data_IF_263621346779
#
_entry.id   IF_263621346779
#
_cell.length_a   1.000
_cell.length_b   1.000
_cell.length_c   1.000
_cell.angle_alpha   90.00
_cell.angle_beta   90.00
_cell.angle_gamma   90.00
#
_symmetry.space_group_name_H-M   'P 1'
#
loop_
_entity.id
_entity.type
_entity.pdbx_description
1 polymer ?
#
# COMPACT_ATOMS: atom_id res chain seq x y z
N UNK A 1 -5.67 -22.16 1.06
CA UNK A 1 -6.15 -20.77 0.53
C UNK A 1 -4.52 -20.56 0.51
N UNK A 2 -3.70 -20.59 -0.97
CA UNK A 2 -2.52 -20.46 -0.95
C UNK A 2 -2.60 -18.50 -1.27
N UNK A 3 -1.33 -18.37 -0.40
CA UNK A 3 -0.87 -16.99 -0.52
C UNK A 3 0.06 -16.62 -1.71
N UNK A 4 0.47 -15.51 -2.40
CA UNK A 4 1.79 -15.48 -2.90
C UNK A 4 2.63 -15.22 -1.80
N UNK A 5 3.78 -14.84 -1.80
CA UNK A 5 4.41 -13.95 -1.11
C UNK A 5 5.93 -13.46 -1.85
N UNK A 6 6.13 -12.20 -2.34
CA UNK A 6 7.38 -12.23 -3.25
C UNK A 6 7.68 -10.98 -2.50
N UNK A 7 9.15 -11.60 -2.09
CA UNK A 7 10.23 -10.85 -1.28
C UNK A 7 11.56 -10.95 -1.86
N UNK A 8 12.62 -10.76 -1.53
CA UNK A 8 14.04 -10.75 -1.91
C UNK A 8 15.10 -10.21 -1.06
N UNK A 9 16.31 -10.91 -0.73
CA UNK A 9 17.15 -10.15 -0.03
C UNK A 9 17.75 -8.68 -0.73
N UNK A 10 17.85 -8.34 -2.13
CA UNK A 10 18.32 -7.25 -2.47
C UNK A 10 17.30 -6.21 -1.32
N UNK A 11 16.01 -6.18 -1.56
CA UNK A 11 15.51 -5.24 -0.73
C UNK A 11 16.56 -4.70 0.17
N UNK A 12 16.93 -5.87 0.50
CA UNK A 12 17.85 -5.27 2.69
C UNK A 12 19.46 -4.32 1.96
N UNK A 13 19.37 -4.19 0.47
CA UNK A 13 20.56 -3.03 0.16
C UNK A 13 20.18 -1.83 0.19
N UNK A 14 18.71 -1.19 -0.17
CA UNK A 14 18.28 -0.03 0.52
C UNK A 14 18.27 0.45 1.67
N UNK A 15 19.09 1.14 1.69
CA UNK A 15 19.88 2.14 3.01
C UNK A 15 19.63 3.17 3.42
N UNK A 16 18.36 3.72 3.92
CA UNK A 16 18.04 5.44 3.99
C UNK A 16 18.65 5.80 5.04
N UNK A 17 19.15 5.31 5.82
CA UNK A 17 20.27 6.01 6.93
C UNK A 17 20.29 5.19 8.31
N UNK A 18 21.63 5.41 9.25
CA UNK A 18 21.81 4.60 10.64
C UNK A 18 20.78 4.39 11.45
N UNK A 19 19.60 5.77 11.23
CA UNK A 19 18.68 5.59 12.16
C UNK A 19 17.34 5.97 11.95
N UNK A 20 17.63 6.00 10.39
CA UNK A 20 16.25 5.89 9.26
C UNK A 20 14.91 4.90 9.94
N UNK A 21 13.87 5.47 10.03
CA UNK A 21 12.60 4.42 10.55
C UNK A 21 12.66 3.29 9.66
N UNK A 22 12.88 4.05 8.38
CA UNK A 22 12.57 2.80 7.02
C UNK A 22 13.92 2.30 6.91
N UNK A 23 13.90 0.93 7.48
CA UNK A 23 15.06 0.40 7.26
C UNK A 23 14.71 -1.01 7.36
N UNK A 24 16.44 -1.83 6.69
CA UNK A 24 16.36 -3.08 6.41
C UNK A 24 15.43 -4.02 7.41
N UNK A 25 15.35 -3.73 8.96
CA UNK A 25 14.93 -4.90 9.63
C UNK A 25 13.63 -4.60 9.90
N UNK A 26 12.69 -3.65 8.88
CA UNK A 26 11.47 -3.89 8.97
C UNK A 26 10.71 -5.18 7.46
N UNK A 27 11.44 -5.40 6.82
CA UNK A 27 11.72 -6.46 6.31
C UNK A 27 11.67 -7.70 6.58
N UNK A 28 12.80 -7.68 7.85
CA UNK A 28 13.31 -9.17 8.75
C UNK A 28 11.79 -9.12 9.30
N UNK A 29 11.39 -8.23 9.87
CA UNK A 29 9.89 -8.17 10.81
C UNK A 29 8.82 -8.49 10.11
N UNK A 30 8.76 -8.32 8.75
CA UNK A 30 7.88 -9.12 8.03
C UNK A 30 7.91 -10.55 7.69
N UNK A 31 9.45 -10.90 7.47
CA UNK A 31 9.41 -12.25 7.32
C UNK A 31 8.79 -13.08 8.66
N UNK A 32 9.53 -12.49 9.93
CA UNK A 32 9.52 -12.76 11.34
C UNK A 32 7.76 -13.13 11.34
N UNK A 33 7.34 -12.17 10.50
CA UNK A 33 5.28 -12.19 11.17
C UNK A 33 4.50 -13.44 10.00
N UNK A 34 5.06 -13.76 8.99
CA UNK A 34 5.03 -14.78 8.06
C UNK A 34 5.31 -16.04 8.50
N UNK A 35 6.49 -15.96 9.08
CA UNK A 35 7.16 -17.35 9.49
C UNK A 35 6.62 -17.90 10.71
N UNK A 36 5.88 -17.36 11.47
CA UNK A 36 4.50 -17.69 12.57
C UNK A 36 3.91 -18.12 12.14
N UNK A 37 3.13 -17.89 11.08
CA UNK A 37 1.84 -18.84 10.84
C UNK A 37 2.23 -20.10 10.08
N UNK A 38 2.96 -20.85 10.14
CA UNK A 38 3.43 -22.35 9.60
C UNK A 38 3.06 -22.60 8.90
N UNK A 39 3.01 -21.77 7.66
CA UNK A 39 2.58 -22.05 6.41
C UNK A 39 2.89 -22.82 5.28
N UNK A 40 3.90 -23.53 5.33
CA UNK A 40 5.04 -24.34 4.61
C UNK A 40 3.92 -24.79 3.11
N UNK A 41 2.70 -25.14 2.81
CA UNK A 41 2.29 -25.80 1.98
C UNK A 41 1.19 -24.79 1.10
N UNK A 42 0.87 -23.85 2.31
CA UNK A 42 -0.24 -22.73 1.81
C UNK A 42 0.62 -21.16 1.18
N UNK A 43 2.01 -21.41 1.74
CA UNK A 43 2.66 -19.76 1.47
C UNK A 43 3.33 -20.38 0.49
N UNK A 44 3.45 -19.75 -0.90
CA UNK A 44 3.98 -19.71 -2.09
C UNK A 44 5.41 -18.80 -2.72
N UNK A 45 6.19 -18.78 -2.58
CA UNK A 45 7.11 -17.88 -2.30
C UNK A 45 7.61 -17.67 -3.97
N UNK A 46 7.46 -16.95 -4.51
CA UNK A 46 8.21 -15.91 -6.00
C UNK A 46 8.67 -15.75 -5.79
N UNK A 47 9.80 -15.32 -6.59
CA UNK A 47 10.72 -14.15 -6.71
C UNK A 47 10.40 -13.15 -7.69
N UNK A 48 10.57 -11.93 -7.00
CA UNK A 48 10.19 -10.82 -7.84
C UNK A 48 11.36 -10.36 -9.38
N UNK A 49 10.56 -9.77 -10.34
CA UNK A 49 11.35 -9.25 -11.41
C UNK A 49 11.50 -7.69 -11.21
N UNK A 50 12.84 -7.51 -12.00
CA UNK A 50 12.72 -6.07 -12.07
C UNK A 50 12.30 -5.72 -12.96
N UNK A 51 11.42 -4.24 -12.53
CA UNK A 51 10.46 -3.56 -13.52
C UNK A 51 11.33 -3.02 -14.99
N UNK A 52 10.94 -3.47 -15.85
CA UNK A 52 11.47 -2.40 -17.27
C UNK A 52 11.41 -0.99 -17.23
N UNK A 53 12.05 -0.36 -17.95
CA UNK A 53 12.02 1.08 -18.16
C UNK A 53 10.59 1.21 -19.20
N UNK A 54 10.25 0.61 -19.91
CA UNK A 54 8.81 0.79 -20.61
C UNK A 54 7.48 0.78 -19.74
N UNK A 55 7.94 -0.41 -18.44
CA UNK A 55 7.11 -0.45 -17.35
C UNK A 55 7.29 0.91 -16.69
N UNK A 56 8.22 1.68 -15.97
CA UNK A 56 8.01 2.69 -15.23
C UNK A 56 7.79 3.60 -15.94
N UNK A 57 8.39 4.19 -16.94
CA UNK A 57 7.80 5.25 -17.85
C UNK A 57 6.03 5.59 -18.27
N UNK A 58 5.45 4.34 -17.81
CA UNK A 58 3.84 4.47 -17.28
C UNK A 58 3.87 5.50 -16.47
N UNK A 59 4.32 5.61 -15.05
CA UNK A 59 4.05 6.20 -14.05
C UNK A 59 5.27 7.62 -13.96
N UNK A 60 6.89 7.23 -14.29
CA UNK A 60 7.75 7.78 -13.74
C UNK A 60 8.13 8.83 -15.20
N UNK A 61 8.64 10.41 -15.84
CA UNK A 61 9.42 9.98 -16.32
C UNK A 61 10.85 9.94 -16.41
N UNK A 62 11.50 9.72 -18.25
CA UNK A 62 13.09 9.59 -18.28
C UNK A 62 13.55 10.22 -17.13
N UNK A 63 13.92 11.52 -16.81
CA UNK A 63 14.46 12.35 -16.07
C UNK A 63 14.30 11.89 -14.77
N UNK A 64 13.26 11.24 -14.36
CA UNK A 64 13.13 11.26 -12.90
C UNK A 64 13.77 9.52 -12.51
N UNK A 65 13.45 8.93 -13.58
CA UNK A 65 14.33 7.30 -13.56
C UNK A 65 15.64 7.46 -13.62
N UNK A 66 16.25 8.32 -14.78
CA UNK A 66 18.31 8.64 -14.65
C UNK A 66 18.15 9.34 -13.72
N UNK A 67 17.71 9.71 -12.97
CA UNK A 67 18.38 10.81 -11.91
C UNK A 67 18.33 9.74 -10.47
N UNK A 68 17.83 8.86 -10.28
CA UNK A 68 17.78 7.57 -8.96
C UNK A 68 19.10 6.40 -9.74
N UNK A 69 18.87 6.44 -10.98
CA UNK A 69 20.08 5.53 -11.63
C UNK A 69 21.57 5.91 -11.50
N UNK A 70 21.54 7.29 -11.49
CA UNK A 70 22.73 7.86 -11.88
C UNK A 70 23.31 8.18 -10.12
N UNK A 71 22.07 8.80 -8.86
CA UNK A 71 22.81 8.51 -7.61
C UNK A 71 22.71 7.09 -7.27
N UNK A 72 22.06 6.31 -7.63
CA UNK A 72 22.97 4.73 -7.42
C UNK A 72 24.37 4.83 -7.46
N UNK A 73 24.33 5.17 -8.67
CA UNK A 73 25.60 4.66 -9.22
C UNK A 73 27.10 5.43 -8.68
N UNK A 74 26.67 6.91 -8.23
CA UNK A 74 27.77 7.98 -7.09
C UNK A 74 27.76 7.46 -6.55
N UNK A 75 27.30 6.53 -5.68
CA UNK A 75 26.98 5.54 -4.32
C UNK A 75 25.88 5.91 -3.18
N UNK A 76 25.12 6.43 -3.87
CA UNK A 76 24.25 7.47 -3.16
C UNK A 76 24.18 8.70 -2.81
N UNK A 77 22.95 9.78 -2.20
CA UNK A 77 22.46 10.06 -2.01
C UNK A 77 21.12 11.27 -1.40
N UNK A 78 20.82 12.05 -1.23
CA UNK A 78 19.24 12.47 -0.65
C UNK A 78 18.43 12.83 -2.70
N UNK A 79 17.13 12.64 -2.15
CA UNK A 79 16.48 12.85 -3.21
C UNK A 79 15.60 14.35 -2.22
N UNK A 80 15.16 14.13 -1.45
CA UNK A 80 14.32 15.22 -0.27
C UNK A 80 14.95 14.70 0.87
N UNK A 81 14.51 15.92 1.66
CA UNK A 81 15.32 15.92 3.46
C UNK A 81 15.10 14.92 4.00
N UNK A 82 13.91 14.09 3.48
CA UNK A 82 13.83 12.70 4.29
C UNK A 82 14.03 11.34 2.97
N UNK A 83 14.23 11.31 2.37
CA UNK A 83 14.19 10.70 1.43
C UNK A 83 15.56 10.44 0.91
N UNK A 84 16.57 8.98 0.89
CA UNK A 84 17.54 8.48 0.54
C UNK A 84 17.81 7.48 -0.42
N UNK A 85 18.92 7.86 -0.70
CA UNK A 85 19.28 6.37 -1.81
C UNK A 85 20.64 5.97 -1.25
N UNK A 86 20.93 4.89 -1.34
CA UNK A 86 22.30 4.19 -1.06
C UNK A 86 22.96 3.29 -2.45
N UNK A 87 24.01 3.03 -2.47
CA UNK A 87 24.58 2.00 -3.45
C UNK A 87 23.37 0.48 -3.37
N UNK A 88 22.88 -0.05 -4.62
CA UNK A 88 22.15 -0.84 -4.64
C UNK A 88 20.48 -0.68 -4.54
N UNK A 89 19.97 0.75 -4.19
CA UNK A 89 18.62 1.39 -3.82
C UNK A 89 17.63 1.27 -4.95
N UNK A 90 18.87 1.63 -6.37
CA UNK A 90 18.20 1.68 -7.60
C UNK A 90 17.58 0.09 -7.97
N UNK A 91 18.35 -0.68 -7.94
CA UNK A 91 17.93 -2.16 -7.62
C UNK A 91 17.26 -2.70 -7.24
N UNK A 92 16.99 -2.44 -5.82
CA UNK A 92 15.92 -2.69 -4.77
C UNK A 92 14.93 -1.85 -5.53
N UNK A 93 14.18 -0.28 -5.72
CA UNK A 93 13.27 0.30 -6.43
C UNK A 93 12.62 -0.51 -7.30
N UNK A 94 13.59 -1.05 -8.15
CA UNK A 94 13.03 -1.44 -9.91
C UNK A 94 12.57 -2.92 -9.44
N UNK A 95 13.18 -3.74 -8.59
CA UNK A 95 12.42 -5.02 -8.26
C UNK A 95 11.60 -4.78 -7.56
N UNK A 96 11.12 -4.10 -6.82
CA UNK A 96 10.11 -3.65 -5.87
C UNK A 96 9.04 -3.54 -6.47
N UNK A 97 9.22 -2.28 -7.74
CA UNK A 97 8.23 -1.55 -8.60
C UNK A 97 7.52 -2.90 -9.73
N UNK A 98 8.81 -3.73 -9.86
CA UNK A 98 8.30 -5.62 -10.74
C UNK A 98 7.54 -6.34 -9.77
N UNK A 99 7.61 -6.35 -8.35
CA UNK A 99 7.13 -7.44 -7.90
C UNK A 99 5.83 -7.35 -8.17
N UNK A 100 4.85 -6.19 -8.44
CA UNK A 100 3.18 -6.25 -8.50
C UNK A 100 3.07 -6.74 -9.60
N UNK A 101 4.14 -6.53 -10.75
CA UNK A 101 4.23 -6.73 -12.24
C UNK A 101 4.18 -8.80 -12.00
N UNK A 102 5.04 -9.51 -11.63
CA UNK A 102 4.86 -11.14 -11.16
C UNK A 102 4.08 -11.67 -10.85
N UNK A 103 3.16 -10.75 -9.59
CA UNK A 103 1.61 -11.08 -9.17
C UNK A 103 0.86 -11.29 -10.07
N UNK A 104 0.85 -10.12 -10.86
CA UNK A 104 -0.42 -10.53 -11.39
C UNK A 104 -0.22 -11.15 -12.80
N UNK A 105 1.65 -11.51 -13.22
CA UNK A 105 1.42 -12.47 -13.95
C UNK A 105 1.21 -13.80 -13.28
N UNK A 106 1.70 -14.70 -11.99
CA UNK A 106 0.99 -15.62 -11.27
C UNK A 106 -0.04 -15.60 -10.93
N UNK A 107 -1.16 -14.94 -10.33
CA UNK A 107 -2.38 -14.86 -10.11
C UNK A 107 -3.29 -14.83 -11.19
N UNK A 108 -2.93 -14.53 -12.68
CA UNK A 108 -3.65 -14.56 -13.82
C UNK A 108 -3.63 -16.21 -14.31
N UNK A 109 -2.32 -16.59 -14.07
CA UNK A 109 -2.10 -18.11 -13.85
C UNK A 109 -3.16 -18.62 -12.93
N UNK A 110 -3.88 -18.22 -12.14
CA UNK A 110 -4.64 -18.95 -10.72
C UNK A 110 -3.65 -20.28 -9.99
N UNK A 111 -2.35 -19.71 -9.65
CA UNK A 111 -1.51 -20.43 -8.75
C UNK A 111 -1.97 -19.62 -7.09
N UNK A 112 -2.97 -19.12 -7.00
CA UNK A 112 -2.74 -18.62 -5.59
C UNK A 112 -4.47 -17.67 -5.81
N UNK A 113 -4.62 -17.16 -4.53
CA UNK A 113 -5.99 -16.45 -4.66
C UNK A 113 -5.62 -15.07 -4.18
N UNK A 114 -4.14 -14.81 -3.67
CA UNK A 114 -3.82 -13.58 -3.30
C UNK A 114 -2.25 -13.30 -3.40
N UNK A 115 -1.61 -12.04 -3.30
CA UNK A 115 -0.27 -12.18 -3.19
C UNK A 115 -0.31 -10.60 -2.32
N UNK A 116 0.86 -11.04 -1.80
CA UNK A 116 1.42 -9.95 -0.39
C UNK A 116 3.07 -9.95 -1.64
N UNK A 117 3.50 -8.63 -2.25
CA UNK A 117 4.73 -8.05 -2.16
C UNK A 117 5.29 -7.19 -0.99
N UNK A 118 5.94 -8.20 -0.63
CA UNK A 118 6.82 -7.64 1.06
C UNK A 118 8.16 -7.03 0.58
N UNK A 119 8.19 -5.89 -0.20
CA UNK A 119 8.75 -4.87 -0.66
C UNK A 119 9.61 -3.70 -0.07
N UNK A 120 10.58 -3.24 -0.34
CA UNK A 120 10.90 -2.05 -0.10
C UNK A 120 12.16 -1.60 -1.22
N UNK A 121 12.29 -0.21 -1.24
CA UNK A 121 11.66 0.83 -0.15
C UNK A 121 9.98 0.31 -0.99
N UNK A 122 9.48 1.28 0.34
CA UNK A 122 8.03 1.52 -0.27
C UNK A 122 7.92 2.73 -1.55
N UNK A 123 6.31 3.11 -1.79
CA UNK A 123 6.32 3.36 -3.20
C UNK A 123 4.89 4.63 -2.85
N UNK A 124 3.92 4.79 -2.44
CA UNK A 124 2.96 5.36 -2.56
C UNK A 124 3.41 6.83 -2.41
N UNK A 125 3.97 7.63 -1.51
CA UNK A 125 4.27 9.15 -1.74
C UNK A 125 5.11 9.18 -3.21
N UNK A 126 5.80 8.35 -4.04
CA UNK A 126 6.15 8.96 -4.82
C UNK A 126 5.58 9.42 -6.46
N UNK A 127 6.17 10.64 -6.30
CA UNK A 127 4.80 11.45 -7.47
C UNK A 127 5.13 11.28 -8.75
N UNK A 128 5.18 11.90 -10.18
CA UNK A 128 5.53 11.21 -11.05
C UNK A 128 6.85 11.94 -11.51
N UNK A 129 7.27 12.93 -11.22
CA UNK A 129 8.78 13.58 -11.02
C UNK A 129 9.77 13.36 -9.47
N UNK A 130 9.20 13.16 -8.45
CA UNK A 130 9.93 13.30 -7.14
C UNK A 130 9.93 11.92 -6.11
N UNK A 131 10.74 11.47 -5.78
CA UNK A 131 11.14 10.71 -4.66
C UNK A 131 10.85 11.32 -3.69
N UNK A 132 9.52 10.96 -2.66
CA UNK A 132 9.56 11.45 -1.38
C UNK A 132 8.85 10.49 -0.48
N UNK A 133 8.76 10.96 1.07
CA UNK A 133 8.52 9.73 2.09
C UNK A 133 9.09 8.90 1.94
N UNK A 134 9.97 8.70 1.87
CA UNK A 134 10.75 7.20 1.54
C UNK A 134 10.77 7.01 0.85
N UNK A 135 9.91 6.63 -0.41
CA UNK A 135 9.65 6.24 -1.56
C UNK A 135 10.37 6.89 -2.70
N UNK A 136 11.03 5.80 -3.80
CA UNK A 136 11.66 6.50 -4.77
C UNK A 136 10.52 5.96 -6.16
N UNK A 137 10.32 5.08 -6.59
CA UNK A 137 9.34 4.50 -7.78
C UNK A 137 7.82 4.71 -6.97
N UNK A 138 6.88 4.79 -7.52
CA UNK A 138 5.55 4.13 -7.27
C UNK A 138 5.42 2.92 -7.58
N UNK A 139 5.83 1.54 -6.70
CA UNK A 139 5.33 0.15 -7.05
C UNK A 139 3.97 -0.30 -7.52
N UNK A 140 2.82 0.49 -6.43
CA UNK A 140 1.32 0.41 -7.05
C UNK A 140 1.06 0.84 -8.04
N UNK A 141 1.12 2.01 -8.08
CA UNK A 141 1.11 2.47 -9.19
C UNK A 141 1.52 1.79 -10.44
N UNK A 142 2.84 1.45 -10.94
CA UNK A 142 3.23 0.51 -11.90
C UNK A 142 3.01 -0.21 -12.16
N UNK A 143 1.84 -1.00 -11.21
CA UNK A 143 1.44 -2.29 -11.30
C UNK A 143 -0.16 -1.91 -11.62
N UNK A 144 -0.85 -0.99 -11.34
CA UNK A 144 -1.71 -0.74 -12.00
C UNK A 144 -2.18 0.12 -13.52
N UNK A 145 -0.86 1.04 -13.61
CA UNK A 145 -0.77 1.45 -15.09
C UNK A 145 -0.65 0.78 -15.74
N UNK A 146 -0.27 -1.20 -15.67
CA UNK A 146 -0.01 -1.82 -16.65
C UNK A 146 -1.10 -2.77 -16.78
N UNK A 147 -2.00 -2.50 -15.73
CA UNK A 147 -3.20 -3.31 -15.75
C UNK A 147 -4.11 -2.22 -16.71
N UNK A 148 -4.06 -1.00 -16.41
CA UNK A 148 -5.07 -0.20 -17.35
C UNK A 148 -4.26 0.13 -18.76
N UNK A 149 -3.36 -0.50 -19.04
CA UNK A 149 -2.86 -0.35 -19.98
C UNK A 149 -3.06 -1.90 -21.10
N UNK A 150 -3.87 -2.39 -20.55
CA UNK A 150 -4.23 -3.90 -20.97
C UNK A 150 -5.76 -3.86 -21.13
N UNK A 151 -6.28 -2.91 -20.75
CA UNK A 151 -7.84 -2.32 -20.76
C UNK A 151 -8.69 -2.96 -19.63
N UNK A 152 -8.04 -2.88 -18.17
CA UNK A 152 -8.78 -3.31 -17.01
C UNK A 152 -8.85 -2.10 -16.10
N UNK A 153 -10.22 -2.58 -15.09
CA UNK A 153 -10.10 -1.56 -13.84
C UNK A 153 -9.58 -1.83 -13.20
N UNK A 154 -9.07 -0.53 -12.43
CA UNK A 154 -8.21 -1.29 -10.87
C UNK A 154 -9.37 -0.05 -9.75
N UNK A 155 -9.14 -0.53 -8.93
CA UNK A 155 -9.80 0.01 -7.63
C UNK A 155 -8.31 0.12 -6.53
N UNK A 156 -7.86 1.03 -6.29
CA UNK A 156 -6.29 1.14 -5.38
C UNK A 156 -6.86 1.83 -4.09
N UNK A 157 -6.90 0.70 -2.98
CA UNK A 157 -7.35 1.13 -2.06
C UNK A 157 -6.03 1.25 -0.51
N UNK A 158 -5.69 2.35 -0.04
CA UNK A 158 -4.58 2.57 0.43
C UNK A 158 -4.74 2.77 2.08
N UNK A 159 -4.33 2.26 2.61
CA UNK A 159 -4.76 1.89 4.04
C UNK A 159 -3.75 2.69 4.98
N UNK A 160 -2.34 3.07 4.59
CA UNK A 160 -1.66 3.60 5.44
C UNK A 160 -1.90 4.71 5.93
N UNK A 161 -1.40 5.22 7.19
CA UNK A 161 -1.65 6.29 7.91
C UNK A 161 -1.68 7.83 7.05
N UNK A 162 -0.30 7.65 6.23
CA UNK A 162 -0.23 8.86 5.91
C UNK A 162 -1.33 8.53 4.19
N UNK A 163 -0.93 9.56 3.50
CA UNK A 163 -1.61 9.76 2.27
C UNK A 163 -1.25 9.58 1.35
N UNK A 164 -1.73 8.61 0.40
CA UNK A 164 -0.86 7.93 -0.67
C UNK A 164 -1.17 9.15 -1.72
N UNK A 165 -0.28 10.39 -1.47
CA UNK A 165 -0.19 11.04 -2.75
C UNK A 165 0.31 10.86 -3.56
N UNK A 166 1.26 10.45 -4.10
CA UNK A 166 1.90 10.08 -5.26
C UNK A 166 1.23 8.83 -6.43
N UNK A 167 0.43 8.12 -5.99
CA UNK A 167 -0.54 7.28 -6.13
C UNK A 167 -1.67 8.38 -6.72
N UNK A 168 -2.29 9.05 -5.78
CA UNK A 168 -3.18 10.03 -6.52
C UNK A 168 -3.18 10.89 -7.40
N UNK A 169 -1.85 11.49 -7.07
CA UNK A 169 -1.54 12.32 -8.61
C UNK A 169 -1.35 11.65 -9.67
N UNK A 170 -0.67 10.39 -10.11
CA UNK A 170 -0.13 9.97 -10.89
C UNK A 170 -1.73 9.37 -11.79
N UNK A 171 -2.97 8.80 -10.99
CA UNK A 171 -4.32 8.68 -11.30
C UNK A 171 -5.29 10.00 -11.12
N UNK A 172 -4.93 10.91 -11.16
CA UNK A 172 -5.65 12.30 -10.35
C UNK A 172 -7.17 12.51 -11.90
N UNK A 173 -7.01 12.16 -13.13
CA UNK A 173 -7.03 12.43 -14.09
C UNK A 173 -7.58 10.77 -14.74
N UNK A 174 -7.36 10.23 -14.70
CA UNK A 174 -7.73 8.72 -15.03
C UNK A 174 -9.18 8.24 -14.61
N UNK A 175 -10.02 8.09 -15.34
CA UNK A 175 -11.53 7.35 -14.59
C UNK A 175 -11.28 5.83 -14.74
N UNK A 176 -10.17 5.01 -15.08
CA UNK A 176 -10.22 3.52 -15.08
C UNK A 176 -9.22 3.06 -14.17
N UNK A 177 -9.26 4.13 -12.79
CA UNK A 177 -8.54 3.52 -11.49
C UNK A 177 -9.58 4.61 -10.67
N UNK A 178 -10.12 3.84 -9.81
CA UNK A 178 -10.64 4.33 -8.47
C UNK A 178 -9.55 4.65 -7.74
N UNK A 179 -9.14 5.27 -6.56
CA UNK A 179 -8.32 5.43 -5.88
C UNK A 179 -8.71 5.83 -4.32
N UNK A 180 -8.98 5.47 -3.74
CA UNK A 180 -9.28 5.79 -1.52
C UNK A 180 -8.11 5.52 -0.61
N UNK A 181 -8.34 6.61 -0.21
CA UNK A 181 -6.91 6.49 0.67
C UNK A 181 -8.01 6.80 1.87
N UNK A 182 -7.56 6.04 3.16
CA UNK A 182 -7.71 5.91 4.79
C UNK A 182 -6.61 6.84 5.48
N UNK A 183 -6.29 7.86 5.65
CA UNK A 183 -5.59 8.26 6.14
C UNK A 183 -5.43 9.13 7.09
N UNK A 184 -4.51 9.53 8.48
CA UNK A 184 -4.45 10.39 9.75
C UNK A 184 -4.44 12.14 9.05
N UNK A 185 -4.98 12.79 9.44
CA UNK A 185 -5.93 14.12 9.14
C UNK A 185 -5.97 15.75 10.17
N UNK A 186 -4.40 16.26 10.39
CA UNK A 186 -3.53 16.84 9.46
C UNK A 186 -2.56 16.14 9.88
N UNK A 187 -1.48 15.60 9.01
CA UNK A 187 -0.21 14.55 8.90
C UNK A 187 0.30 14.68 7.45
N UNK A 188 1.87 14.21 7.55
CA UNK A 188 2.50 14.03 6.12
C UNK A 188 1.74 13.38 5.10
N UNK A 189 1.92 14.01 3.83
CA UNK A 189 2.44 15.52 3.04
C UNK A 189 2.00 16.82 2.91
N UNK A 190 0.75 16.68 4.21
CA UNK A 190 -0.46 17.80 4.18
C UNK A 190 -1.09 17.69 2.55
N UNK A 191 -1.09 16.93 2.17
CA UNK A 191 -2.44 16.66 1.05
C UNK A 191 -3.22 15.34 1.13
N UNK A 192 -4.45 15.34 0.22
CA UNK A 192 -5.31 14.08 0.80
C UNK A 192 -6.69 15.37 1.91
N UNK A 193 -6.93 16.02 1.25
CA UNK A 193 -8.66 16.33 1.71
C UNK A 193 -9.51 16.36 0.99
N UNK A 194 -10.58 16.13 1.93
CA UNK A 194 -12.01 15.62 1.34
C UNK A 194 -12.20 16.59 -0.14
N UNK A 195 -11.71 17.68 -0.41
CA UNK A 195 -12.23 18.32 -1.79
C UNK A 195 -11.31 17.48 -2.70
N UNK A 196 -10.43 17.01 -2.29
CA UNK A 196 -9.59 16.82 -3.24
C UNK A 196 -10.06 15.02 -4.05
N UNK A 197 -11.15 15.16 -5.65
CA UNK A 197 -11.54 14.41 -6.16
C UNK A 197 -11.73 13.96 -7.52
N UNK A 198 -10.28 14.50 -7.80
CA UNK A 198 -10.00 13.82 -9.05
C UNK A 198 -10.43 14.93 -10.39
N UNK A 199 -10.11 15.15 -11.17
CA UNK A 199 -10.11 16.32 -11.70
C UNK A 199 -10.31 15.53 -13.72
N UNK A 200 -11.10 16.50 -13.99
CA UNK A 200 -11.32 16.33 -15.94
C UNK A 200 -11.98 14.86 -15.49
N UNK A 201 -11.78 13.94 -16.46
CA UNK A 201 -12.30 12.74 -17.08
C UNK A 201 -12.10 11.90 -15.50
N UNK A 202 -11.35 12.22 -14.58
CA UNK A 202 -11.15 11.58 -12.73
C UNK A 202 -11.78 12.60 -11.72
N UNK A 203 -12.66 12.91 -11.99
CA UNK A 203 -13.53 13.72 -11.59
C UNK A 203 -14.51 12.38 -10.69
N UNK A 204 -14.44 12.34 -9.49
CA UNK A 204 -14.78 11.44 -8.72
C UNK A 204 -14.66 10.15 -7.98
N UNK A 205 -13.31 10.19 -8.96
CA UNK A 205 -12.59 8.49 -9.09
C UNK A 205 -11.21 9.05 -8.00
N UNK A 206 -10.75 9.81 -7.14
CA UNK A 206 -10.19 9.99 -6.43
C UNK A 206 -11.21 10.22 -4.60
N UNK A 207 -11.20 9.66 -3.68
CA UNK A 207 -11.37 9.73 -2.75
C UNK A 207 -10.88 9.87 -1.00
N UNK A 208 -10.52 10.41 -0.32
CA UNK A 208 -9.48 10.83 0.83
C UNK A 208 -10.85 10.39 1.97
N UNK A 209 -10.77 9.89 2.75
CA UNK A 209 -11.07 9.55 4.13
C UNK A 209 -9.84 10.62 5.35
N UNK A 210 -9.83 11.40 5.00
CA UNK A 210 -9.19 12.10 6.58
C UNK A 210 -9.86 12.39 7.55
N UNK A 211 -8.98 11.23 8.56
CA UNK A 211 -9.49 10.69 9.72
C UNK A 211 -8.57 11.71 11.15
N UNK A 212 -8.91 12.06 12.02
CA UNK A 212 -8.34 12.74 12.94
C UNK A 212 -7.61 11.88 13.88
N UNK A 213 -6.31 12.08 14.39
CA UNK A 213 -5.29 11.21 15.38
C UNK A 213 -6.05 10.58 16.34
N UNK A 214 -5.81 9.28 16.57
CA UNK A 214 -6.58 8.73 17.89
C UNK A 214 -7.93 7.62 17.03
N UNK A 215 -7.82 8.05 15.65
CA UNK A 215 -8.92 7.20 15.27
C UNK A 215 -8.78 5.46 14.97
N UNK A 216 -9.70 4.29 15.47
CA UNK A 216 -9.40 3.22 15.97
C UNK A 216 -10.23 2.79 14.70
N UNK A 217 -9.61 1.09 14.69
CA UNK A 217 -10.05 -0.06 13.97
C UNK A 217 -11.53 0.02 13.49
N UNK A 218 -12.40 0.82 14.38
CA UNK A 218 -13.93 0.99 14.58
C UNK A 218 -13.99 1.60 13.51
N UNK A 219 -13.20 2.88 13.20
CA UNK A 219 -13.38 4.07 12.81
C UNK A 219 -13.22 3.30 11.25
N UNK A 220 -11.92 3.17 10.59
CA UNK A 220 -11.35 2.16 9.47
C UNK A 220 -12.40 1.18 8.96
N UNK A 221 -13.01 0.07 9.98
CA UNK A 221 -14.17 -0.90 9.46
C UNK A 221 -15.43 0.24 9.05
N UNK A 222 -16.02 1.04 9.22
CA UNK A 222 -16.88 1.95 8.88
C UNK A 222 -17.22 2.44 7.83
N UNK A 223 -15.40 3.56 7.70
CA UNK A 223 -15.03 3.94 6.44
C UNK A 223 -15.01 2.53 5.09
N UNK A 224 -14.62 1.58 5.39
CA UNK A 224 -14.89 0.41 4.46
C UNK A 224 -16.11 0.25 4.10
N UNK A 225 -16.90 -0.01 5.50
CA UNK A 225 -18.59 -0.57 5.38
C UNK A 225 -19.12 0.32 4.47
N UNK A 226 -19.57 2.19 4.70
CA UNK A 226 -20.21 2.91 4.35
C UNK A 226 -19.59 3.65 2.69
N UNK A 227 -18.18 3.74 2.87
CA UNK A 227 -17.45 4.39 1.62
C UNK A 227 -16.73 3.34 0.22
N UNK A 228 -15.93 2.53 1.25
CA UNK A 228 -15.18 1.79 -0.06
C UNK A 228 -15.66 0.94 -0.58
N UNK A 229 -16.68 -0.19 0.26
CA UNK A 229 -17.65 -1.27 0.12
C UNK A 229 -18.44 -0.50 -1.07
N UNK A 230 -19.25 -0.02 -1.28
CA UNK A 230 -20.11 0.58 -2.00
C UNK A 230 -19.40 1.25 -3.36
N UNK A 231 -18.53 2.04 -2.94
CA UNK A 231 -17.74 2.57 -4.30
C UNK A 231 -16.89 1.60 -4.90
N UNK A 232 -16.39 0.80 -4.87
CA UNK A 232 -15.65 -0.65 -5.33
C UNK A 232 -16.91 -1.16 -6.04
N UNK A 233 -18.03 -1.43 -5.15
CA UNK A 233 -19.02 -2.40 -6.11
C UNK A 233 -19.50 -1.36 -7.06
N UNK A 234 -19.83 -0.29 -6.97
CA UNK A 234 -20.36 0.60 -7.92
C UNK A 234 -19.32 0.79 -9.34
N UNK A 235 -18.08 0.68 -8.73
CA UNK A 235 -17.06 0.88 -9.83
C UNK A 235 -16.68 -0.69 -10.86
N UNK A 236 -16.76 -1.70 -10.21
CA UNK A 236 -16.67 -3.03 -10.65
C UNK A 236 -15.28 -3.04 -11.06
N UNK A 237 -13.99 -2.98 -10.20
CA UNK A 237 -12.85 -3.13 -10.86
C UNK A 237 -12.63 -4.80 -10.99
N UNK A 238 -11.54 -4.76 -12.00
CA UNK A 238 -11.13 -5.83 -12.76
C UNK A 238 -9.96 -6.38 -11.50
N UNK A 239 -9.21 -5.64 -10.77
CA UNK A 239 -8.12 -5.78 -9.68
C UNK A 239 -8.53 -4.65 -8.75
N UNK A 240 -8.34 -5.38 -7.26
CA UNK A 240 -8.06 -4.62 -6.08
C UNK A 240 -6.50 -4.64 -5.44
N UNK A 241 -6.10 -3.30 -5.90
CA UNK A 241 -4.53 -3.45 -5.14
C UNK A 241 -4.57 -2.75 -3.48
N UNK A 242 -3.82 -2.93 -2.93
CA UNK A 242 -3.77 -2.03 -1.79
C UNK A 242 -2.34 -2.09 -1.22
N UNK A 243 -2.43 -0.60 -0.85
CA UNK A 243 -1.17 0.08 -0.25
C UNK A 243 -1.50 -0.25 1.40
N UNK A 244 -0.88 -1.43 1.90
CA UNK A 244 -0.67 -1.83 3.38
C UNK A 244 0.32 -1.51 3.72
N UNK A 245 0.46 0.00 4.34
CA UNK A 245 1.33 0.58 5.25
C UNK A 245 0.11 -0.18 6.77
N UNK A 246 1.05 -0.32 7.56
CA UNK A 246 1.06 -1.15 9.23
C UNK A 246 0.77 0.11 10.27
N UNK A 247 1.60 1.59 9.87
CA UNK A 247 1.94 2.30 10.78
C UNK A 247 0.38 3.33 11.08
N UNK A 248 -0.16 2.99 11.07
CA UNK A 248 -1.67 3.30 11.63
C UNK A 248 -1.65 2.40 13.08
N UNK A 249 -1.17 1.61 13.20
CA UNK A 249 -0.47 1.02 14.81
C UNK A 249 -0.58 1.92 15.91
N UNK A 250 -1.24 1.63 16.71
CA UNK A 250 -1.01 2.84 18.15
C UNK A 250 0.58 3.09 18.40
N UNK A 251 1.13 1.79 18.68
CA UNK A 251 2.41 1.85 18.83
C UNK A 251 3.76 2.31 17.43
N UNK A 252 2.86 2.65 16.34
CA UNK A 252 3.56 3.56 15.41
C UNK A 252 4.22 4.46 15.88
N UNK A 253 5.51 4.94 16.09
CA UNK A 253 6.27 6.24 16.18
C UNK A 253 5.79 7.76 15.20
N UNK A 254 5.53 7.46 14.11
CA UNK A 254 5.78 8.57 13.06
C UNK A 254 4.20 9.02 13.01
N UNK A 255 2.77 7.67 13.67
CA UNK A 255 1.42 8.42 13.50
C UNK A 255 0.89 8.37 15.25
N UNK A 256 -0.32 8.91 15.13
CA UNK A 256 -1.00 9.01 16.00
C UNK A 256 -2.48 8.36 15.89
N UNK A 257 -2.64 7.17 15.15
CA UNK A 257 -3.65 6.60 15.18
C UNK A 257 -3.47 5.19 16.12
N UNK A 258 -5.00 4.75 16.41
CA UNK A 258 -5.33 3.45 17.12
C UNK A 258 -5.47 2.37 16.86
N UNK A 259 -4.70 1.33 15.92
CA UNK A 259 -5.25 0.77 15.13
C UNK A 259 -4.35 -0.31 16.21
N UNK A 260 -4.69 -1.76 16.32
CA UNK A 260 -4.32 -3.18 16.41
C UNK A 260 -4.01 -4.02 15.90
N UNK A 261 -2.83 -5.01 15.61
CA UNK A 261 -2.74 -5.87 14.73
C UNK A 261 -4.28 -6.82 14.46
N UNK A 262 -4.88 -7.06 15.56
CA UNK A 262 -6.50 -7.58 15.46
C UNK A 262 -7.61 -6.14 14.34
N UNK A 263 -7.07 -5.44 13.77
CA UNK A 263 -7.87 -4.18 13.01
C UNK A 263 -7.34 -4.44 11.96
N UNK A 264 -5.94 -5.01 11.90
CA UNK A 264 -5.45 -5.21 10.58
C UNK A 264 -5.57 -6.36 10.00
N UNK A 265 -6.03 -7.19 10.95
CA UNK A 265 -6.48 -8.57 10.66
C UNK A 265 -8.14 -8.55 9.78
N UNK A 266 -8.75 -7.74 10.56
CA UNK A 266 -10.21 -7.26 9.87
C UNK A 266 -10.17 -6.68 8.90
N UNK A 267 -9.36 -4.99 8.55
CA UNK A 267 -9.42 -4.78 7.36
C UNK A 267 -8.90 -5.85 5.98
N UNK A 268 -7.32 -6.42 6.20
CA UNK A 268 -7.48 -7.39 5.26
C UNK A 268 -8.14 -7.87 4.81
N UNK A 269 -8.87 -8.77 5.57
CA UNK A 269 -9.69 -9.85 5.44
C UNK A 269 -11.23 -9.01 4.57
N UNK A 270 -11.19 -8.16 5.09
CA UNK A 270 -12.44 -7.19 4.10
C UNK A 270 -12.04 -7.00 2.59
N UNK A 271 -11.11 -6.35 3.06
CA UNK A 271 -10.21 -6.04 1.24
C UNK A 271 -9.89 -6.92 0.76
N UNK A 272 -9.34 -7.91 0.80
CA UNK A 272 -9.24 -9.36 0.13
C UNK A 272 -11.05 -10.05 -0.20
N UNK A 273 -11.66 -10.06 0.67
CA UNK A 273 -13.00 -10.36 0.06
C UNK A 273 -13.72 -9.55 -0.93
N UNK A 274 -13.15 -8.08 -0.82
CA UNK A 274 -13.92 -7.34 -1.91
C UNK A 274 -13.28 -7.49 -3.45
N UNK A 275 -12.46 -7.96 -3.49
CA UNK A 275 -11.34 -8.23 -4.50
C UNK A 275 -12.55 -9.70 -5.50
N UNK A 276 -12.08 -9.14 -6.84
CA UNK A 276 -12.47 -10.38 -7.62
C UNK A 276 -11.51 -11.42 -7.62
N UNK A 277 -12.06 -13.09 -7.37
CA UNK A 277 -11.62 -13.91 -6.93
C UNK A 277 -9.86 -13.76 -7.92
N UNK A 278 -8.98 -14.09 -6.97
CA UNK A 278 -7.44 -14.41 -7.86
C UNK A 278 -7.13 -12.80 -8.19
N UNK A 279 -7.30 -11.54 -8.06
CA UNK A 279 -7.60 -10.29 -8.24
C UNK A 279 -7.03 -9.17 -7.16
N UNK A 280 -6.28 -9.53 -6.07
CA UNK A 280 -5.99 -8.95 -4.79
C UNK A 280 -4.54 -9.03 -4.69
N UNK A 281 -3.64 -8.12 -4.54
CA UNK A 281 -2.78 -8.16 -4.67
C UNK A 281 -2.10 -6.37 -3.56
N UNK A 282 -1.44 -7.14 -2.33
CA UNK A 282 -1.04 -6.07 -1.23
C UNK A 282 0.33 -5.72 -1.19
N UNK A 283 0.60 -4.49 -1.43
CA UNK A 283 1.98 -3.97 -1.12
C UNK A 283 2.49 -3.29 0.19
N UNK A 284 3.34 -3.86 0.70
CA UNK A 284 3.81 -3.49 1.84
C UNK A 284 4.31 -1.78 1.44
N UNK A 285 3.69 -0.78 2.76
CA UNK A 285 3.94 0.32 2.03
C UNK A 285 4.65 0.87 4.06
N UNK A 286 3.99 1.77 5.15
CA UNK A 286 4.64 1.98 6.12
C UNK A 286 4.48 1.15 6.72
N UNK A 287 4.71 1.58 8.42
CA UNK A 287 4.96 0.42 9.70
C UNK A 287 6.50 0.61 10.31
N UNK A 288 6.48 1.18 11.32
CA UNK A 288 8.08 1.47 11.65
C UNK A 288 7.94 1.05 13.15
N UNK A 289 7.30 0.51 13.89
CA UNK A 289 7.23 -0.04 15.03
C UNK A 289 7.71 -1.56 14.52
N UNK A 290 8.75 -2.48 14.78
CA UNK A 290 9.21 -4.04 14.16
C UNK A 290 8.49 -4.92 14.94
N UNK A 291 7.69 -4.90 16.11
CA UNK A 291 7.06 -5.68 16.82
C UNK A 291 5.59 -5.60 16.08
N UNK A 292 5.08 -4.44 16.39
CA UNK A 292 3.90 -4.38 15.58
C UNK A 292 3.59 -4.53 14.17
N UNK A 293 4.38 -4.08 13.46
CA UNK A 293 4.88 -4.98 12.10
C UNK A 293 4.48 -6.30 12.29
N UNK A 294 5.41 -7.06 13.01
CA UNK A 294 5.37 -8.57 12.64
C UNK A 294 4.14 -9.00 13.15
N UNK A 295 3.57 -8.57 14.47
CA UNK A 295 2.07 -8.74 15.01
C UNK A 295 0.62 -8.71 13.46
N UNK A 296 1.09 -7.57 12.92
CA UNK A 296 0.07 -7.01 12.34
C UNK A 296 0.02 -7.44 10.90
N UNK A 297 1.34 -8.04 10.46
CA UNK A 297 1.15 -8.75 9.47
C UNK A 297 1.00 -10.08 9.60
N UNK A 298 1.39 -11.00 10.58
CA UNK A 298 1.08 -12.21 11.34
C UNK A 298 -0.51 -12.16 11.36
N UNK A 299 -1.22 -11.10 11.94
CA UNK A 299 -3.16 -11.20 12.09
C UNK A 299 -3.53 -11.06 10.43
N UNK A 300 -2.92 -10.49 9.62
CA UNK A 300 -3.66 -9.50 8.36
C UNK A 300 -3.85 -11.14 7.41
N UNK A 301 -2.60 -12.11 6.99
CA UNK A 301 -2.69 -12.60 6.60
C UNK A 301 -3.51 -14.21 6.92
N UNK A 302 -2.91 -14.47 8.50
CA UNK A 302 -3.72 -15.43 9.18
C UNK A 302 -4.86 -15.35 8.88
N UNK A 303 -6.01 -14.02 8.97
CA UNK A 303 -7.02 -13.41 8.43
C UNK A 303 -7.44 -14.18 7.51
N UNK A 304 -6.57 -13.65 6.43
CA UNK A 304 -6.99 -14.25 4.98
C UNK A 304 -6.80 -15.65 5.06
N UNK A 305 -5.77 -16.60 5.65
CA UNK A 305 -5.64 -17.71 5.61
C UNK A 305 -6.85 -18.55 6.26
N UNK A 306 -7.32 -18.21 7.15
CA UNK A 306 -8.80 -18.88 7.92
C UNK A 306 -7.83 -18.92 8.97
N UNK A 307 -6.97 -18.27 10.04
CA UNK A 307 -6.41 -18.96 10.70
C UNK A 307 -6.37 -17.98 11.86
N UNK A 308 -6.74 -18.36 13.01
CA UNK A 308 -7.44 -17.65 14.21
C UNK A 308 -5.79 -16.97 15.13
N UNK A 309 -5.44 -16.15 14.69
CA UNK A 309 -4.30 -15.43 15.00
C UNK A 309 -4.39 -13.99 15.37
N UNK A 310 -4.76 -13.90 16.34
CA UNK A 310 -4.66 -12.16 17.05
C UNK A 310 -4.02 -12.10 18.41
N UNK A 311 -2.75 -11.37 17.83
CA UNK A 311 -1.95 -10.86 18.83
C UNK A 311 -2.34 -10.04 19.95
N UNK A 312 -3.18 -9.18 19.59
CA UNK A 312 -4.22 -8.09 20.13
C UNK A 312 -5.58 -8.47 19.40
N UNK A 313 -6.57 -7.76 20.37
CA UNK A 313 -7.76 -7.57 20.12
C UNK A 313 -7.98 -6.38 19.31
N UNK A 314 -9.05 -6.49 18.25
CA UNK A 314 -9.62 -5.24 17.36
C UNK A 314 -10.21 -4.21 18.53
N UNK A 315 -10.14 -2.98 18.09
CA UNK A 315 -10.56 -2.23 18.85
C UNK A 315 -12.01 -1.48 18.74
N UNK A 316 -12.68 -0.98 19.64
CA UNK A 316 -13.83 -0.33 19.87
C UNK A 316 -13.70 1.05 19.52
N UNK A 317 -15.08 1.57 19.61
CA UNK A 317 -14.86 3.44 19.26
C UNK A 317 -14.22 4.43 19.52
N UNK A 318 -13.77 5.20 18.70
CA UNK A 318 -12.86 6.07 18.21
C UNK A 318 -13.13 7.49 17.55
N UNK A 319 -12.31 8.55 17.07
CA UNK A 319 -12.85 9.42 16.85
C UNK A 319 -12.67 9.18 15.32
N UNK A 320 -13.64 10.65 14.59
CA UNK A 320 -13.88 10.08 13.06
C UNK A 320 -14.97 9.23 12.39
N UNK A 321 -15.90 9.44 13.28
CA UNK A 321 -17.36 8.90 13.17
C UNK A 321 -17.84 9.82 11.84
N UNK A 322 -18.22 10.53 12.10
CA UNK A 322 -18.31 12.00 11.12
C UNK A 322 -17.97 12.42 10.49
N UNK A 323 -16.55 12.40 10.06
CA UNK A 323 -15.60 12.26 8.68
C UNK A 323 -16.40 11.55 7.88
N UNK A 324 -16.51 10.00 7.93
CA UNK A 324 -16.87 8.83 7.49
C UNK A 324 -18.10 9.13 7.12
N UNK A 325 -19.32 9.97 8.12
CA UNK A 325 -20.41 9.52 7.50
C UNK A 325 -20.26 10.93 6.56
N UNK A 326 -19.87 11.87 7.14
CA UNK A 326 -20.18 13.39 5.51
C UNK A 326 -19.62 12.95 4.55
N UNK A 327 -18.62 12.36 3.99
CA UNK A 327 -17.86 11.46 2.99
C UNK A 327 -18.99 10.21 2.32
N UNK A 328 -19.14 9.88 2.88
CA UNK A 328 -20.04 9.30 2.81
C UNK A 328 -21.60 9.20 1.82
N UNK A 329 -21.88 10.65 2.48
CA UNK A 329 -23.07 11.26 1.78
C UNK A 329 -22.80 12.11 1.10
N UNK A 330 -21.42 12.47 0.71
CA UNK A 330 -21.35 13.53 -0.41
C UNK A 330 -20.87 12.61 -1.60
N UNK A 331 -20.51 11.62 -1.33
CA UNK A 331 -20.20 9.97 -2.33
C UNK A 331 -21.99 9.71 -3.01
N UNK A 332 -23.02 10.22 -2.20
CA UNK A 332 -24.15 9.46 -2.71
C UNK A 332 -23.98 7.65 -2.16
N UNK A 333 -23.44 7.43 -1.18
CA UNK A 333 -23.00 6.15 -0.99
C UNK A 333 -24.51 5.85 0.77
N UNK A 334 -24.55 6.96 1.02
CA UNK A 334 -25.74 7.04 2.36
C UNK A 334 -26.63 8.00 1.79
N UNK A 335 -28.20 7.48 1.55
CA UNK A 335 -29.44 8.41 1.13
C UNK A 335 -29.83 8.33 2.49
#
# INVERSE_FOLDING_TARGET
MALLFLTDERFLEHVAGKKHPESPARLEAVWKGLDNLFLDEDLVRIAPRIATETELLRCHPIEHIRALEALDAEGGGRMDPDTAISAGSWGAARLAAGSGLAAVEALTQSEAETAFCAIRPPGHHATPDRSMGFCLINNIAVTAASLIAKGEKVAVIDIDAHHGNGTQEIFYFDPRVLMISIHQWPLYPGTGSEEEIGELNGKGFTVNVPLPSGSTGSTYRSALDKIVVPLVEDFQPDWVLVSAGFDAHREDPLTDMGLTSGDFADLTLNLFNLAPKSRCIFFLEGGYNLQALTDSVSASFAAIMGIDLRPESATGDGPGMEVVNRIAESHGVIS
#
